data_IF_888114197164
#
_entry.id   IF_888114197164
#
_cell.length_a   1.000
_cell.length_b   1.000
_cell.length_c   1.000
_cell.angle_alpha   90.00
_cell.angle_beta   90.00
_cell.angle_gamma   90.00
#
_symmetry.space_group_name_H-M   'P 1'
#
loop_
_entity.id
_entity.type
_entity.pdbx_description
1 polymer ?
#
# COMPACT_ATOMS: atom_id res chain seq x y z
N UNK A 1 -5.51 27.01 -5.91
CA UNK A 1 -5.14 28.43 -5.91
C UNK A 1 -6.15 28.57 -4.43
N UNK A 2 -5.41 28.82 -3.19
CA UNK A 2 -5.95 28.99 -1.91
C UNK A 2 -4.73 30.04 -1.06
N UNK A 3 -5.12 31.29 -1.24
CA UNK A 3 -5.07 32.38 -0.31
C UNK A 3 -3.47 32.48 0.36
N UNK A 4 -2.71 33.75 0.16
CA UNK A 4 -2.52 34.67 0.30
C UNK A 4 -1.66 34.73 1.94
N UNK A 5 -0.92 33.56 2.06
CA UNK A 5 0.05 33.45 2.98
C UNK A 5 1.47 34.60 2.69
N UNK A 6 1.07 35.69 3.95
CA UNK A 6 2.09 36.62 3.72
C UNK A 6 3.47 35.88 4.02
N UNK A 7 4.33 35.45 3.08
CA UNK A 7 5.55 35.11 3.36
C UNK A 7 6.67 35.96 3.35
N UNK A 8 7.19 35.71 4.49
CA UNK A 8 8.34 37.07 4.86
C UNK A 8 9.74 36.89 4.22
N UNK A 9 9.62 35.19 3.83
CA UNK A 9 11.07 34.70 3.19
C UNK A 9 10.56 34.50 1.88
N UNK A 10 11.36 34.51 0.90
CA UNK A 10 11.26 34.26 -0.83
C UNK A 10 11.02 32.63 -0.89
N UNK A 11 10.32 32.23 -1.87
CA UNK A 11 10.27 31.12 -1.74
C UNK A 11 11.55 30.25 -2.63
N UNK A 12 11.51 28.84 -2.68
CA UNK A 12 12.36 28.58 -3.11
C UNK A 12 12.77 28.35 -4.30
N UNK A 13 11.20 27.87 -5.37
CA UNK A 13 11.21 27.91 -6.50
C UNK A 13 11.96 29.38 -7.44
N UNK A 14 11.85 30.56 -6.89
CA UNK A 14 12.08 31.77 -6.73
C UNK A 14 13.66 31.91 -7.37
N UNK A 15 14.00 31.14 -6.18
CA UNK A 15 15.78 31.11 -5.98
C UNK A 15 16.24 30.54 -7.18
N UNK A 16 15.53 29.22 -7.54
CA UNK A 16 16.32 28.05 -8.69
C UNK A 16 15.93 28.99 -9.59
N UNK A 17 15.19 29.55 -10.13
CA UNK A 17 14.96 30.81 -11.50
C UNK A 17 15.84 32.05 -11.16
N UNK A 18 16.04 32.43 -10.12
CA UNK A 18 17.14 33.34 -9.80
C UNK A 18 18.98 32.92 -10.39
N UNK A 19 19.15 31.97 -9.76
CA UNK A 19 19.68 30.81 -10.12
C UNK A 19 20.53 30.41 -11.11
N UNK A 20 19.43 30.27 -12.36
CA UNK A 20 19.96 30.41 -13.61
C UNK A 20 20.20 31.62 -14.59
N UNK A 21 19.83 32.72 -14.26
CA UNK A 21 19.99 34.02 -14.39
C UNK A 21 21.21 34.85 -14.58
N UNK A 22 22.50 34.16 -13.73
CA UNK A 22 23.59 34.44 -13.05
C UNK A 22 24.69 34.68 -14.31
N UNK A 23 25.39 35.36 -14.24
CA UNK A 23 26.19 35.71 -15.89
C UNK A 23 27.51 34.23 -15.91
N UNK A 24 27.57 34.04 -17.18
CA UNK A 24 28.03 32.83 -17.08
C UNK A 24 29.68 32.58 -16.86
N UNK A 25 29.88 31.88 -15.99
CA UNK A 25 31.48 31.61 -15.29
C UNK A 25 31.64 30.48 -14.92
N UNK A 26 33.38 30.12 -15.13
CA UNK A 26 33.93 29.07 -14.29
C UNK A 26 32.98 28.60 -12.88
N UNK A 27 32.95 29.44 -12.32
CA UNK A 27 32.44 29.81 -10.71
C UNK A 27 31.33 29.16 -10.95
N UNK A 28 30.14 29.42 -11.85
CA UNK A 28 28.80 29.30 -12.16
C UNK A 28 28.26 28.14 -12.51
N UNK A 29 29.14 27.70 -13.43
CA UNK A 29 29.09 26.15 -14.08
C UNK A 29 29.61 25.11 -13.08
N UNK A 30 30.21 25.07 -11.94
CA UNK A 30 30.87 24.01 -11.12
C UNK A 30 29.64 23.45 -10.74
N UNK A 31 29.81 22.24 -10.00
CA UNK A 31 28.40 21.58 -8.93
C UNK A 31 28.84 21.94 -7.74
N UNK A 32 29.46 22.79 -7.43
CA UNK A 32 29.70 23.33 -6.33
C UNK A 32 28.82 24.56 -5.97
N UNK A 33 28.34 25.45 -6.71
CA UNK A 33 27.92 26.29 -7.05
C UNK A 33 26.13 25.81 -7.31
N UNK A 34 25.58 24.91 -7.30
CA UNK A 34 24.48 24.20 -7.49
C UNK A 34 23.75 24.67 -6.25
N UNK A 35 22.21 25.05 -6.21
CA UNK A 35 21.63 25.24 -4.73
C UNK A 35 21.46 23.52 -4.33
N UNK A 36 21.46 23.21 -3.16
CA UNK A 36 21.61 22.29 -2.35
C UNK A 36 20.39 21.16 -2.76
N UNK A 37 19.40 21.62 -2.68
CA UNK A 37 17.44 21.13 -2.78
C UNK A 37 17.25 21.37 -4.15
N UNK A 38 18.16 21.74 -5.15
CA UNK A 38 18.13 21.70 -6.54
C UNK A 38 18.80 20.66 -7.36
N UNK A 39 20.01 20.31 -6.44
CA UNK A 39 20.88 19.51 -7.53
C UNK A 39 20.84 17.83 -6.81
N UNK A 40 20.28 17.36 -8.17
CA UNK A 40 20.28 16.07 -8.38
C UNK A 40 21.15 14.86 -7.58
N UNK A 41 22.39 15.44 -8.20
CA UNK A 41 23.97 14.96 -8.24
C UNK A 41 24.28 14.90 -6.16
N UNK A 42 23.41 15.73 -5.79
CA UNK A 42 24.07 16.09 -3.97
C UNK A 42 22.75 14.98 -3.44
N UNK A 43 21.83 15.26 -4.18
CA UNK A 43 20.53 14.36 -3.10
C UNK A 43 20.49 12.81 -3.86
N UNK A 44 21.42 12.55 -4.57
CA UNK A 44 21.38 11.00 -4.66
C UNK A 44 22.50 10.36 -3.91
N UNK A 45 23.59 11.02 -3.40
CA UNK A 45 24.97 10.85 -2.54
C UNK A 45 24.02 10.13 -1.34
N UNK A 46 25.19 8.99 -1.16
CA UNK A 46 25.00 8.00 0.30
C UNK A 46 24.68 8.90 1.43
N UNK A 47 25.29 9.91 1.81
CA UNK A 47 25.11 10.71 2.74
C UNK A 47 23.55 11.36 2.75
N UNK A 48 23.12 11.68 1.57
CA UNK A 48 21.73 12.05 1.97
C UNK A 48 20.51 11.05 2.10
N UNK A 49 20.84 9.72 2.03
CA UNK A 49 19.99 8.79 1.97
C UNK A 49 18.77 9.38 3.52
N UNK A 50 19.36 9.77 4.62
CA UNK A 50 18.10 10.08 5.65
C UNK A 50 17.15 11.53 4.83
N UNK A 51 17.59 12.40 4.37
CA UNK A 51 16.24 13.03 3.68
C UNK A 51 15.45 12.21 2.40
N UNK A 52 16.47 11.55 1.71
CA UNK A 52 15.73 10.99 0.54
C UNK A 52 14.29 9.76 1.36
N UNK A 53 14.81 9.40 2.45
CA UNK A 53 13.70 8.40 3.05
C UNK A 53 12.32 9.14 3.67
N UNK A 54 12.99 10.83 4.41
CA UNK A 54 11.66 11.93 4.92
C UNK A 54 11.20 12.28 3.40
N UNK A 55 11.72 12.59 2.42
CA UNK A 55 10.70 12.77 1.45
C UNK A 55 9.79 11.91 1.22
N UNK A 56 10.31 10.44 0.57
CA UNK A 56 9.49 9.34 0.60
C UNK A 56 8.50 9.40 1.52
N UNK A 57 8.73 9.45 2.46
CA UNK A 57 7.37 9.51 4.30
C UNK A 57 6.59 10.52 3.66
N UNK A 58 6.79 11.79 3.68
CA UNK A 58 6.46 13.00 3.72
C UNK A 58 5.83 13.21 2.14
N UNK A 59 5.78 12.79 0.73
CA UNK A 59 5.11 13.22 0.21
C UNK A 59 3.90 12.66 -0.30
N UNK A 60 3.53 11.33 0.21
CA UNK A 60 2.70 10.60 -0.21
C UNK A 60 1.56 10.90 0.87
N UNK A 61 2.08 11.11 2.16
CA UNK A 61 1.30 11.88 3.57
C UNK A 61 0.59 12.90 2.75
N UNK A 62 1.51 13.93 2.49
CA UNK A 62 0.90 15.00 2.27
C UNK A 62 -0.24 15.39 1.22
N UNK A 63 0.56 14.86 0.00
CA UNK A 63 -0.93 14.79 -1.48
C UNK A 63 -1.81 13.81 -0.76
N UNK A 64 -1.99 12.81 -0.05
CA UNK A 64 -3.49 12.03 0.56
C UNK A 64 -3.93 12.85 1.56
N UNK A 65 -3.23 13.80 2.43
CA UNK A 65 -3.81 14.38 3.34
C UNK A 65 -4.63 15.99 2.27
N UNK A 66 -3.73 16.35 1.73
CA UNK A 66 -5.15 17.43 0.62
C UNK A 66 -6.04 16.64 -0.31
N UNK A 67 -5.84 15.58 -0.40
CA UNK A 67 -6.91 15.08 -1.22
C UNK A 67 -7.95 14.34 0.15
N UNK A 68 -7.82 14.65 1.29
CA UNK A 68 -8.81 14.24 2.52
C UNK A 68 -8.48 12.76 2.54
N UNK A 69 -7.82 12.07 2.30
CA UNK A 69 -7.86 10.50 2.88
C UNK A 69 -7.58 10.25 3.95
N UNK A 70 -8.47 9.73 4.64
CA UNK A 70 -8.81 9.53 6.28
C UNK A 70 -8.71 7.71 6.62
N UNK A 71 -9.18 7.12 5.56
CA UNK A 71 -8.54 5.65 5.78
C UNK A 71 -8.34 4.94 4.60
N UNK A 72 -7.79 3.45 4.63
CA UNK A 72 -7.46 2.92 3.16
C UNK A 72 -7.97 1.58 3.16
N UNK A 73 -8.26 0.77 2.80
CA UNK A 73 -8.50 -0.75 2.61
C UNK A 73 -7.65 -1.15 1.68
N UNK A 74 -6.60 -1.67 2.32
CA UNK A 74 -5.51 -2.46 1.34
C UNK A 74 -5.59 -3.85 1.06
N UNK A 75 -5.14 -4.04 -0.83
CA UNK A 75 -5.46 -4.93 -1.45
C UNK A 75 -4.14 -5.83 -2.05
N UNK A 76 -3.72 -6.79 -1.04
CA UNK A 76 -2.10 -7.16 -1.77
C UNK A 76 -2.88 -8.70 -2.25
N UNK A 77 -1.80 -9.14 -3.69
CA UNK A 77 -2.00 -10.37 -4.48
C UNK A 77 -0.85 -10.15 -5.30
N UNK A 78 -1.64 -11.69 -6.02
CA UNK A 78 -0.66 -12.01 -7.10
C UNK A 78 -0.41 -10.91 -8.13
N UNK A 79 0.75 -10.15 -8.78
CA UNK A 79 0.57 -9.53 -9.88
C UNK A 79 0.42 -10.04 -11.37
N UNK A 80 0.66 -11.66 -11.07
CA UNK A 80 0.96 -12.79 -12.65
C UNK A 80 -1.04 -12.83 -12.85
N UNK A 81 -1.88 -13.12 -11.71
CA UNK A 81 -3.17 -13.57 -11.72
C UNK A 81 -3.85 -12.40 -12.82
N UNK A 82 -4.48 -13.19 -14.23
CA UNK A 82 -4.68 -12.52 -15.64
C UNK A 82 -6.20 -12.46 -15.03
N UNK A 83 -6.74 -11.07 -15.59
CA UNK A 83 -8.24 -10.72 -15.74
C UNK A 83 -8.73 -11.97 -16.41
N UNK A 84 -9.95 -12.45 -16.02
CA UNK A 84 -10.98 -12.90 -17.27
C UNK A 84 -10.60 -13.15 -18.54
N UNK A 85 -10.84 -11.96 -19.20
CA UNK A 85 -10.17 -12.15 -20.86
C UNK A 85 -9.34 -12.72 -20.81
N UNK A 86 -8.47 -12.81 -19.85
CA UNK A 86 -6.91 -12.86 -20.85
C UNK A 86 -6.63 -14.28 -20.14
N UNK A 87 -7.72 -15.01 -19.30
CA UNK A 87 -7.53 -16.12 -18.75
C UNK A 87 -6.62 -17.34 -19.54
N UNK A 88 -6.48 -17.28 -20.85
CA UNK A 88 -6.49 -18.42 -21.58
C UNK A 88 -4.38 -17.95 -22.12
N UNK A 89 -3.97 -16.97 -21.68
CA UNK A 89 -2.87 -16.60 -21.70
C UNK A 89 -2.03 -17.00 -20.52
N UNK A 90 -2.32 -17.28 -19.52
CA UNK A 90 -1.99 -17.71 -18.20
C UNK A 90 -0.33 -18.90 -18.31
N UNK A 91 0.34 -18.37 -17.56
CA UNK A 91 1.46 -19.54 -18.08
C UNK A 91 1.40 -20.58 -17.37
N UNK A 92 0.38 -21.42 -16.77
CA UNK A 92 -0.01 -22.42 -15.79
C UNK A 92 -1.67 -22.83 -15.54
N UNK A 93 -2.40 -23.89 -15.72
CA UNK A 93 -3.16 -24.13 -15.74
C UNK A 93 -3.75 -23.55 -13.87
N UNK A 94 -3.04 -23.85 -13.16
CA UNK A 94 -3.61 -23.76 -11.91
C UNK A 94 -3.38 -21.94 -11.58
N UNK A 95 -2.14 -21.46 -12.85
CA UNK A 95 -2.58 -19.34 -12.50
C UNK A 95 -3.91 -19.30 -13.30
N UNK A 96 -4.36 -19.52 -14.22
CA UNK A 96 -5.76 -19.77 -15.26
C UNK A 96 -6.35 -19.93 -14.14
N UNK A 97 -6.65 -20.73 -13.32
CA UNK A 97 -8.06 -20.97 -12.51
C UNK A 97 -7.59 -20.08 -11.14
N UNK A 98 -6.60 -19.06 -10.84
CA UNK A 98 -6.50 -17.99 -10.10
C UNK A 98 -7.37 -16.95 -10.58
N UNK A 99 -7.75 -16.76 -12.03
CA UNK A 99 -8.72 -15.37 -12.31
C UNK A 99 -9.53 -15.04 -11.79
N UNK A 100 -10.05 -16.07 -11.09
CA UNK A 100 -11.68 -15.81 -10.50
C UNK A 100 -11.82 -14.86 -9.30
N UNK A 101 -10.18 -14.84 -8.76
CA UNK A 101 -10.02 -13.84 -7.63
C UNK A 101 -8.89 -12.14 -8.58
N UNK A 102 -9.11 -12.76 -9.50
CA UNK A 102 -8.99 -11.25 -10.39
C UNK A 102 -10.74 -10.55 -9.87
N UNK A 103 -11.74 -11.26 -10.53
CA UNK A 103 -12.99 -10.87 -10.27
C UNK A 103 -13.31 -10.67 -8.98
N UNK A 104 -13.13 -11.36 -8.04
CA UNK A 104 -13.82 -11.03 -6.75
C UNK A 104 -12.89 -10.09 -6.16
N UNK A 105 -11.39 -9.72 -6.94
CA UNK A 105 -11.06 -8.41 -6.06
C UNK A 105 -11.82 -7.24 -6.51
N UNK A 106 -11.93 -7.30 -7.72
CA UNK A 106 -12.77 -6.08 -8.94
C UNK A 106 -14.05 -5.63 -8.01
N UNK A 107 -14.76 -7.20 -7.89
CA UNK A 107 -16.49 -6.68 -7.14
C UNK A 107 -15.98 -6.65 -5.60
N UNK A 108 -15.31 -6.66 -5.15
CA UNK A 108 -14.85 -6.81 -3.63
C UNK A 108 -14.69 -4.90 -3.62
N UNK A 109 -13.22 -4.00 -4.52
CA UNK A 109 -13.26 -2.91 -4.35
C UNK A 109 -14.28 -2.01 -4.86
N UNK A 110 -15.44 -2.38 -5.72
CA UNK A 110 -16.03 -1.81 -6.01
C UNK A 110 -17.57 -1.53 -5.23
N UNK A 111 -17.42 -2.89 -4.30
CA UNK A 111 -17.99 -2.76 -2.98
C UNK A 111 -18.05 -1.99 -1.71
N UNK A 112 -16.18 -1.96 -1.33
CA UNK A 112 -16.29 -1.07 -0.57
C UNK A 112 -15.90 0.32 -1.08
N UNK A 113 -15.91 0.71 -2.60
CA UNK A 113 -15.99 1.70 -3.03
C UNK A 113 -16.99 2.76 -2.89
N UNK A 114 -18.08 2.01 -3.09
CA UNK A 114 -19.49 2.66 -2.48
C UNK A 114 -19.62 3.41 -1.35
N UNK A 115 -19.42 1.73 -0.62
CA UNK A 115 -18.80 2.61 1.28
C UNK A 115 -18.32 4.10 1.32
N UNK A 116 -17.51 3.68 0.69
CA UNK A 116 -16.14 4.99 0.83
C UNK A 116 -16.89 6.10 0.21
N UNK A 117 -18.00 6.03 -0.90
CA UNK A 117 -18.68 7.02 -1.55
C UNK A 117 -19.79 7.74 -0.60
N UNK A 118 -20.43 7.14 0.51
CA UNK A 118 -21.14 7.64 1.77
C UNK A 118 -20.26 8.77 2.33
N UNK A 119 -19.03 8.52 2.81
CA UNK A 119 -17.79 9.51 2.86
C UNK A 119 -17.35 10.68 2.09
N UNK A 120 -17.92 10.31 1.19
CA UNK A 120 -17.08 11.58 -0.01
C UNK A 120 -15.97 11.08 -0.73
N UNK A 121 -15.58 9.93 -0.03
CA UNK A 121 -14.17 8.94 -0.47
C UNK A 121 -13.02 9.67 0.10
N UNK A 122 -13.23 9.59 1.60
CA UNK A 122 -12.30 9.72 2.40
C UNK A 122 -12.15 9.02 3.13
N UNK A 123 -12.86 8.18 3.60
CA UNK A 123 -12.20 6.59 4.13
C UNK A 123 -13.15 5.86 3.30
N UNK A 124 -11.73 4.36 3.95
CA UNK A 124 -12.49 3.33 3.08
C UNK A 124 -11.63 2.91 1.52
N UNK A 125 -10.60 3.86 1.23
CA UNK A 125 -10.31 4.24 0.49
C UNK A 125 -9.44 3.01 -0.43
N UNK A 126 -9.49 2.88 -1.62
CA UNK A 126 -9.08 1.13 -2.00
C UNK A 126 -7.02 1.99 -2.37
N UNK A 127 -6.33 1.39 -1.67
CA UNK A 127 -4.97 1.19 -2.04
C UNK A 127 -4.17 0.00 -2.38
N UNK A 128 -3.76 0.16 -3.25
CA UNK A 128 -2.90 -1.21 -4.06
C UNK A 128 -1.56 -0.73 -4.26
N UNK A 129 -0.49 -1.68 -4.37
CA UNK A 129 0.80 -1.77 -4.35
C UNK A 129 1.05 -0.85 -6.35
N UNK A 130 -0.34 -0.84 -7.02
CA UNK A 130 -0.79 -0.21 -8.41
C UNK A 130 0.09 -0.69 -9.69
N UNK A 131 0.60 -2.42 -9.16
CA UNK A 131 0.77 -2.99 -10.38
C UNK A 131 -0.42 -3.82 -11.06
N UNK A 132 -0.19 -4.32 -12.24
CA UNK A 132 -1.04 -5.57 -12.60
C UNK A 132 -1.60 -6.69 -11.57
N UNK A 133 -2.98 -7.62 -12.68
CA UNK A 133 -3.80 -8.88 -11.90
C UNK A 133 -4.37 -8.37 -10.54
N UNK A 134 -4.56 -8.82 -9.18
CA UNK A 134 -4.85 -8.42 -7.54
C UNK A 134 -5.23 -6.81 -7.73
N UNK A 135 -4.23 -6.16 -8.00
CA UNK A 135 -3.72 -4.70 -7.64
C UNK A 135 -4.67 -4.11 -8.60
N UNK A 136 -4.73 -4.37 -9.93
CA UNK A 136 -5.40 -3.63 -11.31
C UNK A 136 -7.16 -4.17 -10.70
N UNK A 137 -7.04 -5.05 -10.28
CA UNK A 137 -8.65 -5.14 -10.24
C UNK A 137 -8.82 -4.58 -9.01
N UNK A 138 -8.64 -4.29 -7.90
CA UNK A 138 -8.86 -3.81 -6.92
C UNK A 138 -8.84 -2.01 -7.27
N UNK A 139 -7.59 -1.84 -7.87
CA UNK A 139 -8.08 -0.22 -8.47
C UNK A 139 -9.37 0.26 -9.58
N UNK A 140 -9.43 -0.91 -10.55
CA UNK A 140 -10.69 -0.80 -11.58
C UNK A 140 -11.69 -1.40 -10.76
N UNK A 141 -12.24 -2.35 -9.57
CA UNK A 141 -13.59 -2.04 -9.05
C UNK A 141 -13.53 -0.76 -8.37
N UNK A 142 -12.92 0.36 -7.81
CA UNK A 142 -12.77 1.68 -7.76
C UNK A 142 -12.95 2.36 -8.69
N UNK A 143 -12.31 2.04 -9.94
CA UNK A 143 -13.10 3.19 -10.71
C UNK A 143 -14.20 3.20 -11.64
N UNK A 144 -14.51 1.72 -11.24
CA UNK A 144 -16.17 1.07 -11.83
C UNK A 144 -17.21 2.06 -10.98
N UNK A 145 -16.81 1.59 -9.85
CA UNK A 145 -17.80 2.70 -8.79
C UNK A 145 -17.64 4.11 -8.96
N UNK A 146 -16.68 4.83 -9.42
CA UNK A 146 -16.71 6.67 -9.51
C UNK A 146 -15.83 7.02 -8.54
N UNK A 147 -15.24 6.12 -7.78
CA UNK A 147 -14.51 6.53 -5.93
C UNK A 147 -13.39 6.54 -6.78
N UNK A 148 -12.19 6.85 -6.13
CA UNK A 148 -10.64 7.25 -5.84
C UNK A 148 -10.07 6.22 -5.32
N UNK A 149 -8.33 6.01 -5.94
CA UNK A 149 -8.07 4.49 -5.66
C UNK A 149 -6.65 4.70 -6.03
N UNK A 150 -5.86 4.19 -4.49
CA UNK A 150 -4.27 4.80 -4.49
C UNK A 150 -3.35 3.69 -5.01
N UNK A 151 -2.47 3.98 -5.89
CA UNK A 151 -1.10 2.91 -6.27
C UNK A 151 0.00 3.41 -5.07
N UNK A 152 0.16 2.37 -4.61
CA UNK A 152 1.82 2.70 -4.30
C UNK A 152 3.01 1.81 -4.91
N UNK A 153 3.58 2.36 -6.38
CA UNK A 153 4.30 1.59 -6.26
C UNK A 153 5.54 1.58 -6.36
N UNK A 154 6.72 0.54 -7.07
CA UNK A 154 8.58 0.72 -6.27
C UNK A 154 9.08 0.40 -7.89
N UNK A 155 9.85 1.64 -8.05
CA UNK A 155 10.96 1.09 -9.06
C UNK A 155 11.57 -0.33 -8.72
N UNK A 156 11.33 -0.46 -10.16
CA UNK A 156 11.91 -2.03 -10.22
C UNK A 156 12.82 -2.36 -11.66
N UNK A 157 13.67 -2.94 -11.77
CA UNK A 157 14.46 -3.36 -12.91
C UNK A 157 13.84 -3.65 -14.75
N UNK A 158 12.72 -4.20 -14.37
CA UNK A 158 11.97 -4.55 -15.00
C UNK A 158 10.50 -3.36 -15.20
N UNK A 159 10.26 -1.92 -15.17
CA UNK A 159 9.51 -1.13 -15.03
C UNK A 159 7.85 -1.94 -15.66
N UNK A 160 7.37 -1.87 -14.97
CA UNK A 160 5.49 -1.80 -14.73
C UNK A 160 5.00 -0.70 -15.10
N UNK A 161 4.62 -0.29 -16.02
CA UNK A 161 3.88 1.17 -15.90
C UNK A 161 2.54 1.09 -14.80
N UNK A 162 2.41 1.82 -13.32
CA UNK A 162 1.17 1.93 -13.10
C UNK A 162 0.27 1.17 -13.72
N UNK A 163 -1.11 0.71 -13.16
CA UNK A 163 -2.30 0.14 -14.01
C UNK A 163 -3.43 1.53 -13.90
N UNK A 164 -3.75 1.57 -15.42
CA UNK A 164 -4.06 3.08 -15.54
C UNK A 164 -5.78 3.54 -14.96
N UNK A 165 -6.36 2.53 -13.46
CA UNK A 165 -7.08 3.02 -13.20
C UNK A 165 -6.81 2.87 -11.67
N UNK A 166 -6.15 3.33 -11.42
CA UNK A 166 -5.09 3.98 -10.44
C UNK A 166 -5.36 5.57 -10.50
N UNK A 167 -5.91 6.52 -9.62
CA UNK A 167 -6.33 7.70 -9.46
C UNK A 167 -4.89 8.47 -9.98
N UNK A 168 -4.37 9.06 -10.82
CA UNK A 168 -3.59 9.79 -11.43
C UNK A 168 -2.74 10.97 -10.05
N UNK A 169 -3.48 11.53 -9.52
CA UNK A 169 -3.22 12.35 -8.53
C UNK A 169 -2.53 11.69 -7.14
N UNK A 170 -2.76 10.01 -7.10
CA UNK A 170 -2.79 9.64 -5.58
C UNK A 170 -1.78 7.91 -6.35
N UNK A 171 -1.07 8.09 -7.68
CA UNK A 171 0.10 6.95 -7.92
C UNK A 171 1.10 7.93 -7.56
N UNK A 172 2.03 7.08 -6.86
CA UNK A 172 3.01 7.28 -5.99
C UNK A 172 3.75 6.07 -6.33
N UNK A 173 5.56 7.02 -6.60
CA UNK A 173 6.92 6.31 -7.24
C UNK A 173 7.52 6.24 -5.98
N UNK A 174 7.76 4.60 -5.12
CA UNK A 174 8.78 4.71 -4.18
C UNK A 174 10.07 3.73 -4.39
N UNK A 175 11.01 4.40 -3.93
CA UNK A 175 12.49 3.71 -4.38
C UNK A 175 13.06 2.56 -2.74
N UNK A 176 12.74 2.84 -1.97
CA UNK A 176 12.62 2.57 -0.01
C UNK A 176 11.87 1.52 0.09
N UNK A 177 11.22 0.26 -0.23
CA UNK A 177 10.42 -0.89 0.31
C UNK A 177 9.93 -0.32 1.48
N UNK A 178 10.89 -0.20 2.44
CA UNK A 178 10.24 0.37 3.49
C UNK A 178 9.89 1.07 4.31
N UNK A 179 9.84 1.99 3.44
CA UNK A 179 8.55 3.50 3.36
C UNK A 179 7.30 3.61 2.67
N UNK A 180 6.96 2.24 1.64
CA UNK A 180 6.04 1.91 0.76
C UNK A 180 4.94 1.12 1.75
N UNK A 181 5.99 -0.39 2.34
CA UNK A 181 5.43 -1.06 3.32
C UNK A 181 4.53 -0.29 4.46
N UNK A 182 5.21 0.01 4.75
CA UNK A 182 5.04 1.80 6.10
C UNK A 182 3.19 2.25 5.37
N UNK A 183 3.32 3.12 4.21
CA UNK A 183 2.31 3.66 4.07
C UNK A 183 1.16 2.92 3.64
N UNK A 184 1.08 1.14 3.28
CA UNK A 184 0.31 0.57 3.44
C UNK A 184 -0.54 0.54 4.33
N UNK A 185 -0.06 0.40 5.51
CA UNK A 185 -0.38 0.44 6.63
C UNK A 185 -1.22 1.56 7.48
N UNK A 186 -0.03 2.77 7.52
CA UNK A 186 -0.44 3.79 8.54
C UNK A 186 -2.15 4.41 8.64
N UNK A 187 -2.80 4.17 7.24
CA UNK A 187 -4.19 4.50 7.38
C UNK A 187 -5.40 3.11 7.36
N UNK A 188 -4.41 1.73 6.83
CA UNK A 188 -4.83 1.08 6.87
C UNK A 188 -6.38 0.45 7.79
N UNK A 189 -7.29 0.50 7.51
CA UNK A 189 -8.62 0.06 8.34
C UNK A 189 -9.30 -1.37 7.98
N UNK A 190 -8.58 -2.05 7.18
CA UNK A 190 -8.82 -2.93 6.47
C UNK A 190 -7.66 -3.99 5.80
N UNK A 191 -7.01 -5.07 6.24
CA UNK A 191 -6.34 -5.35 4.88
C UNK A 191 -6.73 -6.93 4.22
N UNK A 192 -7.04 -7.24 2.91
CA UNK A 192 -7.11 -7.89 2.27
C UNK A 192 -6.21 -8.60 1.40
N UNK A 193 -5.97 -9.82 2.07
CA UNK A 193 -4.93 -10.67 1.03
C UNK A 193 -5.07 -11.74 -0.11
N UNK A 194 -5.16 -11.52 -1.33
CA UNK A 194 -5.72 -12.33 -2.07
C UNK A 194 -4.49 -13.14 -3.22
N UNK A 195 -4.27 -14.46 -3.18
CA UNK A 195 -3.52 -15.60 -3.27
C UNK A 195 -2.76 -14.88 -4.63
N UNK A 196 -1.26 -15.22 -4.32
CA UNK A 196 -0.40 -14.14 -4.75
C UNK A 196 1.20 -15.40 -4.44
N UNK A 197 2.57 -14.10 -4.26
CA UNK A 197 3.98 -14.40 -4.89
C UNK A 197 4.53 -14.17 -3.02
N UNK A 198 5.85 -13.99 -3.49
CA UNK A 198 6.85 -13.23 -2.18
C UNK A 198 6.70 -12.17 -1.84
N UNK A 199 5.90 -10.90 -2.72
CA UNK A 199 5.66 -10.06 -2.23
C UNK A 199 4.42 -9.74 -1.58
N UNK A 200 3.55 -10.77 -1.52
CA UNK A 200 2.11 -11.28 -1.30
C UNK A 200 2.50 -11.51 0.17
N UNK A 201 3.40 -12.34 0.54
CA UNK A 201 3.61 -13.01 1.43
C UNK A 201 4.50 -12.08 2.47
N UNK A 202 5.11 -11.55 2.49
CA UNK A 202 6.19 -10.38 2.64
C UNK A 202 5.03 -9.47 3.41
N UNK A 203 4.11 -8.52 3.00
CA UNK A 203 3.04 -7.79 3.00
C UNK A 203 2.44 -8.35 4.34
N UNK A 204 2.27 -10.14 4.12
CA UNK A 204 1.11 -10.34 5.04
C UNK A 204 1.78 -11.00 6.14
N UNK A 205 2.29 -11.07 6.16
CA UNK A 205 3.50 -11.57 7.78
C UNK A 205 3.77 -10.16 8.24
N UNK A 206 4.30 -9.25 7.39
CA UNK A 206 4.63 -7.88 8.26
C UNK A 206 3.66 -7.32 8.52
N UNK A 207 2.42 -7.00 7.89
CA UNK A 207 1.24 -6.53 8.91
C UNK A 207 0.85 -7.54 9.95
N UNK A 208 0.45 -9.17 9.86
CA UNK A 208 -0.03 -9.74 10.83
C UNK A 208 1.31 -9.36 12.14
N UNK A 209 2.41 -9.71 12.11
CA UNK A 209 3.50 -9.41 12.85
C UNK A 209 3.33 -7.84 13.78
N UNK A 210 3.00 -6.94 12.85
CA UNK A 210 2.67 -5.37 13.64
C UNK A 210 1.42 -5.46 14.30
N UNK A 211 -0.01 -6.59 14.33
CA UNK A 211 -0.73 -6.51 14.75
C UNK A 211 -0.38 -7.67 16.08
N UNK A 212 0.13 -8.73 15.82
CA UNK A 212 0.79 -9.41 16.73
C UNK A 212 1.33 -9.18 18.17
N UNK A 213 2.28 -8.17 17.50
CA UNK A 213 3.14 -7.44 18.47
C UNK A 213 2.80 -5.99 19.67
N UNK A 214 1.04 -5.70 18.69
CA UNK A 214 0.73 -4.31 19.18
C UNK A 214 1.26 -3.35 18.65
N UNK A 215 2.10 -3.56 17.51
CA UNK A 215 3.05 -2.03 16.97
C UNK A 215 2.10 -1.76 16.14
N UNK A 216 0.65 -2.29 15.44
CA UNK A 216 -0.24 -1.96 14.93
C UNK A 216 -1.50 -2.13 15.84
N UNK A 217 -2.96 -1.10 15.49
CA UNK A 217 -4.23 -1.49 15.50
C UNK A 217 -4.59 -3.07 14.98
N UNK A 218 -5.69 -3.78 15.48
CA UNK A 218 -6.10 -4.67 14.95
C UNK A 218 -7.36 -3.91 14.10
N UNK A 219 -7.13 -5.03 13.02
CA UNK A 219 -8.34 -4.68 11.93
C UNK A 219 -8.23 -5.75 11.06
N UNK A 220 -9.50 -5.45 10.36
CA UNK A 220 -10.39 -7.01 9.35
C UNK A 220 -9.17 -7.40 8.57
N UNK A 221 -8.45 -8.24 8.95
CA UNK A 221 -7.31 -9.25 8.47
C UNK A 221 -8.23 -10.43 7.49
N UNK A 222 -8.24 -10.49 6.25
CA UNK A 222 -9.05 -11.22 5.52
C UNK A 222 -7.73 -11.90 4.69
N UNK A 223 -7.99 -12.83 4.36
CA UNK A 223 -7.25 -13.56 3.56
C UNK A 223 -8.32 -14.82 2.38
N UNK A 224 -8.50 -14.41 1.12
CA UNK A 224 -9.28 -14.89 -0.14
C UNK A 224 -8.69 -16.24 -0.25
N UNK A 225 -9.44 -16.60 -0.49
CA UNK A 225 -8.84 -18.34 -0.88
C UNK A 225 -8.53 -19.43 -0.08
N UNK A 226 -9.17 -20.09 1.02
CA UNK A 226 -8.83 -20.96 1.92
C UNK A 226 -7.93 -21.59 1.71
N UNK A 227 -8.43 -22.53 0.35
CA UNK A 227 -7.61 -24.10 -0.20
C UNK A 227 -6.39 -23.34 -0.59
N UNK A 228 -6.25 -22.66 -1.12
CA UNK A 228 -4.85 -22.23 -1.66
C UNK A 228 -3.71 -21.83 -0.54
N UNK A 229 -4.47 -21.10 0.78
CA UNK A 229 -3.73 -20.65 1.46
C UNK A 229 -3.22 -21.91 2.67
N UNK A 230 -4.07 -23.03 2.81
CA UNK A 230 -3.79 -24.11 3.54
C UNK A 230 -2.87 -24.85 3.08
N UNK A 231 -2.74 -25.31 1.67
CA UNK A 231 -1.97 -25.90 0.75
C UNK A 231 -0.35 -25.58 0.86
N UNK A 232 -0.09 -23.68 1.42
CA UNK A 232 1.22 -23.58 1.01
C UNK A 232 1.51 -23.23 2.55
N UNK A 233 0.89 -23.43 3.65
CA UNK A 233 0.92 -22.78 5.09
C UNK A 233 0.28 -23.41 5.87
N UNK A 234 0.70 -24.52 6.99
CA UNK A 234 0.14 -25.29 7.68
C UNK A 234 0.42 -24.00 8.61
N UNK A 235 -0.95 -23.54 9.43
CA UNK A 235 -0.80 -22.61 10.29
C UNK A 235 -1.01 -23.08 12.01
N UNK A 236 -1.66 -24.24 11.74
CA UNK A 236 -1.71 -24.89 13.08
C UNK A 236 -0.31 -25.78 13.26
N UNK A 237 0.92 -25.87 12.60
CA UNK A 237 1.92 -26.33 12.55
C UNK A 237 2.57 -25.25 13.37
N UNK A 238 2.39 -24.30 13.38
CA UNK A 238 3.29 -22.66 13.94
C UNK A 238 2.90 -22.93 15.03
N UNK A 239 1.69 -23.00 15.22
CA UNK A 239 1.20 -22.77 17.03
C UNK A 239 1.42 -23.99 17.58
N UNK A 240 1.26 -25.02 16.89
CA UNK A 240 1.75 -26.36 17.55
C UNK A 240 3.43 -26.62 18.16
N UNK A 241 4.12 -26.03 17.23
CA UNK A 241 5.77 -25.61 17.03
C UNK A 241 6.18 -24.60 18.31
N UNK A 242 5.01 -23.83 18.78
CA UNK A 242 4.83 -22.45 19.99
C UNK A 242 5.84 -21.74 19.04
N UNK A 243 5.82 -21.31 17.86
CA UNK A 243 6.38 -20.13 17.31
C UNK A 243 5.13 -18.88 17.07
N UNK A 244 4.03 -19.15 17.58
CA UNK A 244 2.76 -18.36 17.30
C UNK A 244 2.46 -19.12 18.39
N UNK A 245 0.89 -18.42 19.19
CA UNK A 245 0.13 -18.86 19.96
C UNK A 245 -1.20 -18.85 18.95
N UNK A 246 -2.16 -19.85 20.02
CA UNK A 246 -3.22 -19.99 19.10
C UNK A 246 -4.35 -19.08 18.64
N UNK A 247 -3.78 -18.05 20.09
CA UNK A 247 -5.12 -16.64 19.67
C UNK A 247 -3.86 -15.86 18.50
N UNK A 248 -2.98 -16.04 17.91
CA UNK A 248 -2.62 -15.42 16.79
C UNK A 248 -3.57 -16.03 15.41
N UNK A 249 -4.07 -17.05 15.78
CA UNK A 249 -4.30 -17.77 14.19
C UNK A 249 -6.48 -16.93 14.47
N UNK A 250 -6.29 -16.21 15.12
CA UNK A 250 -8.03 -15.37 15.68
C UNK A 250 -7.35 -14.03 14.72
N UNK A 251 -6.26 -13.87 14.29
CA UNK A 251 -5.65 -12.18 13.99
C UNK A 251 -6.49 -12.10 12.45
N UNK A 252 -6.45 -13.39 11.39
CA UNK A 252 -7.06 -13.07 10.31
C UNK A 252 -8.26 -14.25 10.17
N UNK A 253 -9.33 -14.18 8.66
CA UNK A 253 -10.23 -15.07 8.38
C UNK A 253 -9.98 -15.57 7.10
N UNK A 254 -10.44 -16.80 7.11
CA UNK A 254 -10.55 -16.59 5.88
C UNK A 254 -12.17 -16.44 4.99
N UNK A 255 -11.67 -16.17 3.54
CA UNK A 255 -13.17 -16.10 3.01
C UNK A 255 -13.43 -15.83 1.71
N UNK A 256 -14.38 -16.35 0.71
CA UNK A 256 -14.19 -17.06 -0.42
C UNK A 256 -15.03 -15.92 -1.44
N UNK A 257 -15.41 -14.77 -0.85
CA UNK A 257 -16.43 -13.90 -1.17
C UNK A 257 -16.11 -12.63 -1.39
N UNK A 258 -16.24 -11.75 -2.38
CA UNK A 258 -16.52 -10.16 -1.49
C UNK A 258 -17.47 -9.64 -0.96
N UNK A 259 -18.76 -10.73 -1.18
CA UNK A 259 -19.83 -10.21 0.39
C UNK A 259 -19.85 -11.02 2.11
N UNK A 260 -19.06 -11.80 1.88
CA UNK A 260 -18.24 -12.45 3.15
C UNK A 260 -17.57 -11.54 3.55
N UNK A 261 -16.48 -10.92 3.11
CA UNK A 261 -15.50 -9.84 3.24
C UNK A 261 -15.94 -8.43 3.84
N UNK A 262 -17.38 -8.16 2.99
CA UNK A 262 -18.01 -7.42 3.85
C UNK A 262 -18.73 -7.56 5.02
N UNK A 263 -19.12 -8.57 5.21
CA UNK A 263 -20.19 -8.68 6.17
C UNK A 263 -18.73 -8.94 7.41
N UNK A 264 -17.81 -9.07 7.14
CA UNK A 264 -16.30 -9.34 8.13
C UNK A 264 -15.92 -8.30 8.45
N UNK A 265 -15.72 -7.20 7.96
CA UNK A 265 -15.38 -6.13 7.86
C UNK A 265 -16.12 -5.06 9.08
N UNK A 266 -17.54 -5.34 8.87
CA UNK A 266 -18.51 -4.74 9.94
C UNK A 266 -18.62 -5.68 11.04
N UNK A 267 -18.45 -6.99 10.82
CA UNK A 267 -18.44 -7.41 12.56
C UNK A 267 -17.52 -7.56 12.92
N UNK A 268 -16.08 -7.25 12.39
CA UNK A 268 -14.93 -7.91 13.25
C UNK A 268 -14.74 -7.73 14.48
N UNK A 269 -14.56 -8.51 15.56
CA UNK A 269 -14.74 -8.26 16.72
C UNK A 269 -12.66 -7.32 17.57
N UNK A 270 -12.74 -6.29 17.83
CA UNK A 270 -11.74 -5.59 18.72
C UNK A 270 -11.09 -4.32 17.31
N UNK A 271 -11.87 -4.24 16.85
CA UNK A 271 -11.30 -3.46 15.02
C UNK A 271 -10.61 -2.20 15.98
N UNK A 272 -9.95 -1.63 15.85
CA UNK A 272 -8.74 -0.34 16.35
C UNK A 272 -8.83 -1.06 18.09
N UNK A 273 -8.78 -1.59 18.06
CA UNK A 273 -7.60 -2.41 19.80
C UNK A 273 -6.08 -2.52 19.27
N UNK A 274 -5.14 -2.61 20.51
CA UNK A 274 -3.90 -3.03 20.19
C UNK A 274 -4.01 -3.86 21.47
N UNK A 275 -2.99 -4.87 20.75
CA UNK A 275 -2.56 -5.86 21.97
C UNK A 275 -1.74 -4.84 22.90
N UNK A 276 -2.12 -5.33 24.34
CA UNK A 276 -1.08 -5.39 25.42
C UNK A 276 0.32 -5.89 25.68
N UNK A 277 -0.19 -7.28 25.34
CA UNK A 277 0.61 -8.45 25.61
C UNK A 277 0.51 -9.88 24.38
N UNK A 278 1.67 -10.20 24.27
CA UNK A 278 1.79 -11.02 23.09
C UNK A 278 2.21 -12.55 24.10
N UNK A 279 0.44 -12.88 23.38
CA UNK A 279 -0.04 -14.26 23.81
C UNK A 279 1.04 -15.30 23.79
N UNK A 280 0.97 -16.15 24.92
CA UNK A 280 2.19 -17.13 24.89
C UNK A 280 3.48 -16.95 25.29
N UNK A 281 3.76 -15.06 25.65
CA UNK A 281 4.93 -14.72 26.01
C UNK A 281 4.87 -14.55 27.64
N UNK A 282 3.78 -14.43 28.14
CA UNK A 282 3.82 -13.79 29.38
C UNK A 282 4.26 -14.67 30.75
N UNK A 283 5.64 -14.71 30.78
CA UNK A 283 5.95 -15.20 31.91
C UNK A 283 8.11 -14.91 31.57
N UNK A 284 8.62 -14.15 30.78
CA UNK A 284 9.99 -13.44 30.52
C UNK A 284 10.53 -12.22 31.59
N UNK A 285 10.16 -12.99 32.72
CA UNK A 285 10.95 -11.91 33.94
C UNK A 285 11.85 -12.73 34.33
#
# INVERSE_FOLDING_TARGET
>A
MTEDRRRPFRDASSDIETAQDVPDTPQTRAPAYRLAFADDDFLCRDELRPVRLQLELLKPQLVMEERGIESTVVLFGGARIPAPEHKDGARTETLAALSHYYEEARIFARRVTEKSLESYGKEWVICTGGGPGVMEAGNRGADDAGGQSIGLNIVLPHEQAPNEYVTPDLCFNFHYFAIRKMHFLMRARAVCVFPGGFGTLDEMFEALTLIQTGRMEKVPFLLFGKAFWEKIINWQALAEAGTISDADLELFRFVETADEAMQLIESWPHAGEKREFIPGRDQAV
#
